data_IF_915523690731
#
_entry.id   IF_915523690731
#
_cell.length_a   1.000
_cell.length_b   1.000
_cell.length_c   1.000
_cell.angle_alpha   90.00
_cell.angle_beta   90.00
_cell.angle_gamma   90.00
#
_symmetry.space_group_name_H-M   'P 1'
#
loop_
_entity.id
_entity.type
_entity.pdbx_description
1 polymer ?
#
# COMPACT_ATOMS: atom_id res chain seq x y z
N UNK A 1 39.45 11.83 -21.73
CA UNK A 1 38.30 10.75 -21.12
C UNK A 1 38.04 11.02 -19.53
N UNK A 2 38.82 11.62 -18.67
CA UNK A 2 38.38 12.50 -17.36
C UNK A 2 37.42 13.58 -17.67
N UNK A 3 37.05 14.27 -18.90
CA UNK A 3 35.45 15.42 -18.91
C UNK A 3 34.37 14.70 -19.64
N UNK A 4 34.80 13.58 -20.11
CA UNK A 4 33.57 12.70 -20.36
C UNK A 4 32.49 11.74 -18.83
N UNK A 5 33.88 11.77 -18.30
CA UNK A 5 33.26 10.50 -17.15
C UNK A 5 32.36 12.22 -15.89
N UNK A 6 32.61 12.94 -15.91
CA UNK A 6 32.00 14.39 -15.27
C UNK A 6 30.62 14.78 -15.78
N UNK A 7 30.78 14.65 -17.05
CA UNK A 7 29.74 15.09 -17.83
C UNK A 7 28.69 14.22 -17.94
N UNK A 8 28.58 13.18 -17.70
CA UNK A 8 27.62 11.69 -17.31
C UNK A 8 26.98 12.17 -15.92
N UNK A 9 27.72 12.46 -15.13
CA UNK A 9 27.16 11.93 -14.02
C UNK A 9 26.07 13.14 -13.53
N UNK A 10 26.22 14.11 -13.91
CA UNK A 10 24.62 15.21 -14.31
C UNK A 10 23.48 14.67 -14.67
N UNK A 11 23.39 13.81 -16.13
CA UNK A 11 22.54 13.17 -16.23
C UNK A 11 22.08 11.98 -15.34
N UNK A 12 22.89 11.37 -15.47
CA UNK A 12 22.80 9.92 -14.36
C UNK A 12 21.84 10.63 -12.85
N UNK A 13 22.56 11.71 -12.30
CA UNK A 13 21.44 11.91 -10.90
C UNK A 13 20.38 12.22 -11.65
N UNK A 14 20.22 13.17 -12.32
CA UNK A 14 19.08 13.68 -12.90
C UNK A 14 17.96 12.34 -13.40
N UNK A 15 18.14 11.41 -13.99
CA UNK A 15 17.88 10.09 -14.22
C UNK A 15 17.22 9.43 -13.34
N UNK A 16 17.74 9.56 -11.91
CA UNK A 16 18.19 8.82 -11.11
C UNK A 16 16.49 8.77 -10.06
N UNK A 17 16.82 10.54 -9.76
CA UNK A 17 15.29 11.27 -9.24
C UNK A 17 14.04 10.89 -10.40
N UNK A 18 14.27 10.83 -11.60
CA UNK A 18 13.15 10.26 -12.12
C UNK A 18 12.59 9.54 -12.70
N UNK A 19 13.57 8.09 -12.14
CA UNK A 19 13.01 6.79 -12.21
C UNK A 19 12.13 6.59 -11.37
N UNK A 20 10.78 5.61 -11.94
CA UNK A 20 10.34 4.81 -10.97
C UNK A 20 9.90 3.71 -10.91
N UNK A 21 10.20 2.83 -9.87
CA UNK A 21 10.05 1.93 -9.68
C UNK A 21 8.60 1.43 -9.79
N UNK A 22 7.96 0.15 -11.14
CA UNK A 22 6.54 -0.04 -10.26
C UNK A 22 6.44 -1.44 -9.74
N UNK A 23 5.57 -1.58 -8.50
CA UNK A 23 5.48 -2.31 -7.45
C UNK A 23 4.52 -3.33 -8.21
N UNK A 24 3.51 -2.54 -9.05
CA UNK A 24 1.85 -3.40 -9.28
C UNK A 24 2.34 -4.62 -10.45
N UNK A 25 2.15 -5.72 -10.07
CA UNK A 25 2.25 -7.00 -10.94
C UNK A 25 1.15 -7.31 -12.25
N UNK A 26 -0.03 -5.82 -11.76
CA UNK A 26 -1.07 -6.10 -12.41
C UNK A 26 -0.86 -4.93 -14.07
N UNK A 27 0.25 -4.36 -13.54
CA UNK A 27 0.95 -3.31 -14.52
C UNK A 27 1.41 -3.71 -15.92
N UNK A 28 2.46 -5.46 -15.41
CA UNK A 28 2.49 -6.48 -16.36
C UNK A 28 1.95 -7.25 -17.40
N UNK A 29 0.79 -7.10 -16.65
CA UNK A 29 -0.86 -8.15 -17.58
C UNK A 29 -1.03 -7.32 -18.81
N UNK A 30 -1.22 -7.59 -20.39
CA UNK A 30 -2.07 -7.32 -20.64
C UNK A 30 -3.68 -6.68 -20.78
N UNK A 31 -3.77 -5.79 -21.34
CA UNK A 31 -4.65 -4.97 -21.15
C UNK A 31 -6.10 -5.34 -21.90
N UNK A 32 -6.19 -6.11 -22.58
CA UNK A 32 -6.92 -7.05 -23.25
C UNK A 32 -7.45 -8.11 -22.48
N UNK A 33 -7.01 -8.43 -21.08
CA UNK A 33 -7.62 -9.77 -20.45
C UNK A 33 -8.55 -9.25 -19.81
N UNK A 34 -9.88 -10.13 -19.48
CA UNK A 34 -10.86 -9.66 -18.65
C UNK A 34 -10.97 -9.02 -17.27
N UNK A 35 -9.44 -9.86 -16.51
CA UNK A 35 -9.18 -8.90 -15.15
C UNK A 35 -8.90 -7.12 -15.09
N UNK A 36 -8.31 -6.86 -16.21
CA UNK A 36 -7.43 -5.74 -16.75
C UNK A 36 -8.94 -4.57 -16.73
N UNK A 37 -10.12 -5.41 -17.73
CA UNK A 37 -11.25 -4.28 -18.40
C UNK A 37 -12.32 -4.38 -17.19
N UNK A 38 -11.96 -5.71 -16.39
CA UNK A 38 -13.00 -5.47 -15.34
C UNK A 38 -12.35 -3.87 -13.97
N UNK A 39 -11.17 -4.02 -14.05
CA UNK A 39 -10.44 -3.11 -13.14
C UNK A 39 -10.47 -1.57 -13.70
N UNK A 40 -10.49 -1.47 -14.90
CA UNK A 40 -10.30 0.14 -15.70
C UNK A 40 -12.16 0.41 -15.32
N UNK A 41 -13.69 -0.73 -15.76
CA UNK A 41 -14.36 -0.76 -15.25
C UNK A 41 -14.60 0.29 -13.78
N UNK A 42 -14.35 -0.90 -12.88
CA UNK A 42 -14.41 -0.73 -11.54
C UNK A 42 -13.93 1.16 -11.32
N UNK A 43 -13.26 1.52 -11.51
CA UNK A 43 -12.33 2.88 -11.46
C UNK A 43 -13.40 3.56 -12.38
N UNK A 44 -13.29 3.29 -13.52
CA UNK A 44 -14.03 4.45 -14.24
C UNK A 44 -15.36 4.91 -13.65
N UNK A 45 -16.13 3.29 -13.91
CA UNK A 45 -17.70 3.56 -13.68
C UNK A 45 -17.85 3.54 -12.20
N UNK A 46 -17.24 3.06 -11.44
CA UNK A 46 -17.76 3.10 -10.05
C UNK A 46 -17.13 3.91 -8.58
N UNK A 47 -15.87 4.96 -9.53
CA UNK A 47 -14.63 5.56 -8.55
C UNK A 47 -14.12 4.08 -7.51
N UNK A 48 -14.23 2.95 -8.00
CA UNK A 48 -13.43 2.07 -6.35
C UNK A 48 -12.10 1.61 -7.60
N UNK A 49 -11.22 1.80 -7.36
CA UNK A 49 -9.89 1.14 -7.77
C UNK A 49 -9.11 0.21 -6.66
N UNK A 50 -8.58 0.52 -5.75
CA UNK A 50 -7.86 -0.18 -4.91
C UNK A 50 -8.77 -0.96 -3.75
N UNK A 51 -8.41 -1.56 -2.97
CA UNK A 51 -8.93 -1.67 -2.00
C UNK A 51 -8.24 -2.68 -0.77
N UNK A 52 -8.80 -2.04 0.36
CA UNK A 52 -7.39 -3.08 1.53
C UNK A 52 -8.85 -3.41 2.26
N UNK A 53 -8.73 -4.48 3.50
CA UNK A 53 -9.31 -4.78 4.57
C UNK A 53 -8.48 -4.44 5.94
N UNK A 54 -9.47 -3.91 6.88
CA UNK A 54 -8.96 -3.52 8.07
C UNK A 54 -9.48 -4.43 9.55
N UNK A 55 -8.62 -4.98 10.00
CA UNK A 55 -9.00 -6.04 10.77
C UNK A 55 -8.82 -5.04 12.27
N UNK A 56 -9.95 -4.91 13.30
CA UNK A 56 -9.58 -4.42 14.35
C UNK A 56 -9.97 -5.42 16.03
N UNK A 57 -9.17 -5.28 16.46
CA UNK A 57 -9.12 -6.84 17.37
C UNK A 57 -9.24 -5.93 18.87
N UNK A 58 -10.40 -6.29 19.46
CA UNK A 58 -10.64 -6.20 20.70
C UNK A 58 -10.95 -4.54 20.89
N UNK A 59 -11.91 -3.96 19.97
CA UNK A 59 -12.15 -2.40 20.15
C UNK A 59 -13.80 -2.53 20.35
N UNK A 60 -13.91 -1.60 21.01
CA UNK A 60 -15.29 -1.13 21.41
C UNK A 60 -15.99 -1.02 20.01
N UNK A 61 -17.90 -1.93 19.68
CA UNK A 61 -18.37 -1.14 18.47
C UNK A 61 -18.08 0.43 18.71
N UNK A 62 -18.91 1.10 19.66
CA UNK A 62 -18.89 3.13 18.94
C UNK A 62 -17.17 3.09 19.01
N UNK A 63 -16.01 2.90 19.48
CA UNK A 63 -14.86 3.39 19.50
C UNK A 63 -14.14 2.62 17.61
N UNK A 64 -14.99 1.65 17.25
CA UNK A 64 -15.15 1.54 15.36
C UNK A 64 -15.74 2.31 14.46
N UNK A 65 -16.83 2.13 15.43
CA UNK A 65 -17.18 3.22 14.26
C UNK A 65 -16.81 5.06 14.34
N UNK A 66 -16.21 5.02 15.47
CA UNK A 66 -15.85 6.15 15.31
C UNK A 66 -14.23 6.12 14.29
N UNK A 67 -13.88 5.37 14.42
CA UNK A 67 -12.55 5.02 13.62
C UNK A 67 -12.82 4.77 11.97
N UNK A 68 -13.80 4.00 11.77
CA UNK A 68 -14.80 4.37 10.45
C UNK A 68 -14.71 5.89 10.09
N UNK A 69 -15.36 6.14 10.45
CA UNK A 69 -15.71 7.92 10.47
C UNK A 69 -14.51 8.77 10.30
N UNK A 70 -13.60 8.51 11.08
CA UNK A 70 -11.69 9.19 10.38
C UNK A 70 -11.26 8.57 9.37
N UNK A 71 -11.38 7.40 9.22
CA UNK A 71 -11.10 6.63 7.85
C UNK A 71 -11.60 6.89 6.60
N UNK A 72 -12.91 7.45 6.69
CA UNK A 72 -13.52 7.73 5.90
C UNK A 72 -13.41 9.52 4.95
N UNK A 73 -12.92 9.89 6.36
CA UNK A 73 -12.43 11.49 6.32
C UNK A 73 -10.82 11.26 5.84
N UNK A 74 -10.21 10.40 5.53
CA UNK A 74 -9.17 10.63 4.63
C UNK A 74 -9.40 10.39 3.28
N UNK A 75 -7.80 11.82 2.68
CA UNK A 75 -8.12 11.62 1.44
C UNK A 75 -7.71 10.50 0.18
N UNK A 76 -8.28 10.21 -0.65
CA UNK A 76 -8.28 9.25 -1.41
C UNK A 76 -9.04 7.75 -0.61
N UNK A 77 -10.14 7.97 0.09
CA UNK A 77 -10.77 7.08 0.35
C UNK A 77 -12.04 7.35 -0.47
N UNK A 78 -12.42 5.92 -1.27
CA UNK A 78 -13.63 6.26 -1.51
C UNK A 78 -14.95 5.99 -1.09
N UNK A 79 -15.06 5.11 -0.20
CA UNK A 79 -15.60 4.56 0.43
C UNK A 79 -15.06 3.04 1.31
N UNK A 80 -16.08 3.33 2.48
CA UNK A 80 -16.03 2.63 3.62
C UNK A 80 -16.63 1.59 3.76
N UNK A 81 -16.48 -0.06 3.49
CA UNK A 81 -18.02 -0.97 4.08
C UNK A 81 -17.45 -1.26 5.25
N UNK A 82 -18.25 -0.96 6.48
CA UNK A 82 -18.32 -1.38 7.81
C UNK A 82 -19.90 -1.82 8.05
N UNK A 83 -19.96 -2.53 8.74
CA UNK A 83 -21.21 -2.85 9.62
C UNK A 83 -22.10 -1.84 10.04
N UNK A 84 -21.29 -0.57 10.74
CA UNK A 84 -22.41 0.74 11.19
C UNK A 84 -22.50 1.30 9.64
N UNK A 85 -21.91 1.18 8.73
CA UNK A 85 -22.10 2.18 7.38
C UNK A 85 -23.31 1.07 6.65
N UNK A 86 -23.47 0.14 6.72
CA UNK A 86 -24.52 -0.81 5.80
C UNK A 86 -25.90 -0.83 6.80
N UNK A 87 -26.04 -1.24 7.95
CA UNK A 87 -26.71 -1.00 9.12
C UNK A 87 -27.36 -0.07 10.16
N UNK A 88 -26.38 0.76 9.89
CA UNK A 88 -26.35 2.13 11.09
C UNK A 88 -25.58 1.95 12.47
N UNK A 89 -25.67 3.25 13.09
CA UNK A 89 -25.03 3.05 14.64
C UNK A 89 -25.96 2.69 15.54
N UNK A 90 -27.27 2.17 15.20
CA UNK A 90 -28.35 2.46 16.23
C UNK A 90 -28.48 1.16 16.37
N UNK A 91 -28.64 -0.05 15.54
CA UNK A 91 -28.95 -1.25 15.54
C UNK A 91 -28.12 -2.17 15.94
N UNK A 92 -28.61 -2.77 16.88
CA UNK A 92 -27.72 -3.67 17.83
C UNK A 92 -27.27 -5.07 16.96
N UNK A 93 -26.43 -5.58 17.04
CA UNK A 93 -26.12 -7.02 16.16
C UNK A 93 -26.65 -8.15 16.48
N UNK A 94 -27.31 -8.19 17.19
CA UNK A 94 -28.24 -9.13 18.09
C UNK A 94 -29.02 -9.49 17.32
N UNK A 95 -29.80 -8.25 16.89
CA UNK A 95 -30.84 -8.15 15.70
C UNK A 95 -30.67 -9.10 14.52
N UNK A 96 -29.50 -9.22 13.83
CA UNK A 96 -29.11 -9.61 12.80
C UNK A 96 -28.79 -10.55 12.26
N UNK A 97 -29.04 -11.93 11.41
CA UNK A 97 -28.84 -12.96 11.44
C UNK A 97 -27.01 -13.29 11.07
N UNK A 98 -27.14 -14.89 12.51
CA UNK A 98 -25.46 -14.80 12.11
C UNK A 98 -24.36 -14.44 10.96
N UNK A 99 -25.45 -15.29 10.09
CA UNK A 99 -24.61 -15.15 8.49
C UNK A 99 -24.11 -14.33 8.43
N UNK A 100 -24.89 -12.58 8.52
CA UNK A 100 -24.46 -11.45 8.43
C UNK A 100 -23.85 -10.92 8.76
N UNK A 101 -24.29 -11.24 10.52
CA UNK A 101 -22.62 -10.57 11.41
C UNK A 101 -21.68 -11.09 11.65
N UNK A 102 -21.74 -12.35 11.18
CA UNK A 102 -19.96 -13.00 10.80
C UNK A 102 -19.20 -12.32 9.84
N UNK A 103 -19.72 -11.99 9.22
CA UNK A 103 -18.58 -11.09 7.75
C UNK A 103 -18.37 -10.07 8.50
N UNK A 104 -18.33 -8.95 9.42
CA UNK A 104 -18.32 -8.20 9.99
C UNK A 104 -17.47 -8.59 11.40
N UNK A 105 -17.75 -8.89 11.81
CA UNK A 105 -17.76 -9.80 13.78
C UNK A 105 -17.30 -11.32 13.58
N UNK A 106 -16.61 -11.02 14.53
CA UNK A 106 -15.92 -12.70 15.08
C UNK A 106 -16.22 -13.06 16.67
N UNK A 107 -17.15 -13.36 16.60
CA UNK A 107 -17.66 -13.64 18.06
C UNK A 107 -16.39 -14.43 19.42
N UNK A 108 -15.74 -15.33 18.60
CA UNK A 108 -14.54 -15.92 19.47
C UNK A 108 -13.51 -15.07 20.15
N UNK A 109 -12.73 -14.10 18.69
CA UNK A 109 -12.01 -13.39 19.16
C UNK A 109 -12.05 -11.82 19.16
N UNK A 110 -13.62 -11.32 19.37
CA UNK A 110 -13.94 -10.32 19.10
C UNK A 110 -13.67 -8.87 18.23
N UNK A 111 -12.89 -9.38 17.49
CA UNK A 111 -12.23 -8.85 15.80
C UNK A 111 -13.48 -8.07 15.30
N UNK A 112 -13.33 -7.18 15.02
CA UNK A 112 -14.05 -6.50 13.56
C UNK A 112 -13.68 -6.57 12.26
N UNK A 113 -14.08 -6.37 10.88
CA UNK A 113 -13.70 -6.37 9.81
C UNK A 113 -14.42 -5.48 9.03
N UNK A 114 -13.57 -4.63 8.35
CA UNK A 114 -14.33 -3.34 7.36
C UNK A 114 -13.01 -3.32 6.24
N UNK A 115 -13.92 -3.20 5.17
CA UNK A 115 -13.37 -2.85 3.71
C UNK A 115 -12.97 -1.40 3.51
N UNK A 116 -12.10 -0.90 2.95
CA UNK A 116 -11.64 0.30 2.14
C UNK A 116 -11.81 0.13 0.81
N UNK A 117 -12.27 1.07 -0.17
CA UNK A 117 -12.05 1.32 -1.60
C UNK A 117 -11.24 2.46 -1.20
N UNK A 118 -10.57 2.72 -2.37
CA UNK A 118 -9.52 3.73 -2.63
C UNK A 118 -9.79 4.25 -4.38
N UNK A 119 -9.84 5.39 -4.41
CA UNK A 119 -10.57 6.19 -5.65
C UNK A 119 -9.38 6.17 -6.90
N UNK A 120 -8.22 5.47 -6.91
CA UNK A 120 -7.47 5.32 -7.66
C UNK A 120 -6.44 3.91 -7.59
N UNK A 121 -6.22 3.35 -8.43
CA UNK A 121 -5.42 2.23 -9.10
C UNK A 121 -4.20 1.16 -7.48
N UNK A 122 -3.69 0.47 -7.17
CA UNK A 122 -3.15 -0.61 -6.28
C UNK A 122 -1.93 -0.08 -6.16
N UNK A 123 -1.47 0.47 -7.00
CA UNK A 123 -0.15 1.10 -7.08
C UNK A 123 -0.13 2.72 -7.45
N UNK A 124 -0.70 3.47 -7.46
CA UNK A 124 -0.73 4.93 -7.08
C UNK A 124 -0.29 5.22 -6.05
N UNK A 125 0.55 6.32 -6.10
CA UNK A 125 1.26 7.21 -5.26
C UNK A 125 0.20 7.50 -4.06
N UNK A 126 -0.85 8.05 -4.76
CA UNK A 126 -1.97 8.39 -3.99
C UNK A 126 -2.65 7.00 -3.29
N UNK A 127 -3.27 6.13 -3.76
CA UNK A 127 -2.97 4.84 -3.03
C UNK A 127 -2.20 4.78 -1.69
N UNK A 128 -1.34 4.49 -2.05
CA UNK A 128 -0.39 4.23 -1.11
C UNK A 128 0.14 5.34 0.10
N UNK A 129 -0.17 6.87 -0.27
CA UNK A 129 -0.31 7.71 0.83
C UNK A 129 -1.41 7.93 1.79
N UNK A 130 -2.77 7.32 0.87
CA UNK A 130 -3.67 7.12 1.62
C UNK A 130 -3.62 6.22 3.05
N UNK A 131 -3.49 4.81 2.18
CA UNK A 131 -2.65 3.56 3.19
C UNK A 131 -2.13 4.12 4.23
N UNK A 132 -1.16 4.78 4.26
CA UNK A 132 -0.19 5.45 5.06
C UNK A 132 -0.92 6.30 6.11
N UNK A 133 -2.06 7.04 5.72
CA UNK A 133 -2.85 7.99 6.85
C UNK A 133 -3.90 6.99 7.42
N UNK A 134 -4.17 6.26 6.64
CA UNK A 134 -5.13 5.18 7.47
C UNK A 134 -4.17 4.59 8.16
N UNK A 135 -2.88 4.34 8.55
CA UNK A 135 -2.12 3.76 9.59
C UNK A 135 -1.99 4.66 11.12
N UNK A 136 -1.75 6.17 10.35
CA UNK A 136 -1.77 6.27 11.29
C UNK A 136 -2.76 6.96 12.18
N UNK A 137 -3.93 7.27 11.93
CA UNK A 137 -5.28 6.87 12.32
C UNK A 137 -5.03 5.97 12.93
N UNK A 138 -5.34 4.81 12.43
CA UNK A 138 -5.39 3.22 13.21
C UNK A 138 -4.36 2.80 14.14
N UNK A 139 -4.52 2.77 15.53
CA UNK A 139 -3.90 2.37 16.48
C UNK A 139 -3.81 0.94 16.71
N UNK A 140 -2.30 0.76 17.06
CA UNK A 140 -2.01 -0.74 17.18
C UNK A 140 -2.91 -1.85 17.42
N UNK A 141 -4.15 -1.73 17.75
CA UNK A 141 -5.31 -2.64 17.26
C UNK A 141 -5.28 -3.23 16.20
N UNK A 142 -5.24 -2.37 15.36
CA UNK A 142 -5.72 -2.48 13.43
C UNK A 142 -4.56 -2.79 13.08
N UNK A 143 -5.15 -4.04 11.99
CA UNK A 143 -4.51 -4.72 11.00
C UNK A 143 -4.99 -4.65 9.52
N UNK A 144 -4.05 -3.77 8.64
CA UNK A 144 -4.55 -3.65 7.15
C UNK A 144 -3.93 -4.78 6.44
N UNK A 145 -4.58 -5.40 5.79
CA UNK A 145 -4.61 -6.25 4.69
C UNK A 145 -5.46 -5.62 3.67
N UNK A 146 -4.87 -6.58 2.64
CA UNK A 146 -5.57 -6.61 1.00
C UNK A 146 -3.52 -6.28 0.21
N UNK A 147 -4.33 -6.58 -1.59
CA UNK A 147 -2.84 -5.99 -2.43
C UNK A 147 -2.47 -4.79 -2.10
N UNK A 148 -3.57 -4.00 -1.89
CA UNK A 148 -2.78 -2.65 -1.72
C UNK A 148 -2.21 -2.25 -0.49
N UNK A 149 -2.19 -2.71 0.35
CA UNK A 149 -1.56 -2.94 1.72
C UNK A 149 -0.13 -3.55 1.94
N UNK A 150 0.18 -5.23 0.64
CA UNK A 150 1.06 -5.25 0.35
C UNK A 150 1.81 -4.53 -0.46
N UNK A 151 1.34 -4.08 -1.34
CA UNK A 151 1.98 -3.74 -2.25
C UNK A 151 2.64 -2.06 -2.07
N UNK A 152 1.93 -1.51 -1.12
CA UNK A 152 2.82 -0.18 0.10
C UNK A 152 3.76 -0.57 0.80
N UNK A 153 3.55 -1.85 1.55
CA UNK A 153 4.65 -2.71 2.07
C UNK A 153 5.54 -3.20 1.47
N UNK A 154 5.45 -3.29 0.52
CA UNK A 154 6.59 -3.81 -0.31
C UNK A 154 7.82 -2.16 -0.93
N UNK A 155 6.69 -1.63 -1.40
CA UNK A 155 7.33 -0.49 -2.11
C UNK A 155 8.37 0.47 -0.59
N UNK A 156 7.87 0.19 0.56
CA UNK A 156 8.42 0.98 1.99
C UNK A 156 9.08 0.25 2.10
N UNK A 157 9.83 -0.93 2.46
CA UNK A 157 10.97 -1.94 2.81
C UNK A 157 11.73 -1.97 1.45
N UNK A 158 11.73 -1.89 0.04
CA UNK A 158 12.69 -1.88 -1.09
C UNK A 158 13.17 -0.44 -0.70
N UNK A 159 12.39 0.68 -0.83
CA UNK A 159 12.88 2.17 -0.11
C UNK A 159 13.63 2.22 0.69
N UNK A 160 13.48 1.16 1.81
CA UNK A 160 14.32 1.33 3.24
C UNK A 160 15.70 0.64 3.07
N UNK A 161 15.34 -0.31 2.66
CA UNK A 161 16.51 -1.23 2.22
C UNK A 161 17.71 -1.37 1.19
N UNK A 162 17.03 -0.58 -0.19
CA UNK A 162 17.59 -0.43 -1.43
C UNK A 162 18.94 0.10 -1.17
N UNK A 163 19.26 1.50 -0.48
CA UNK A 163 20.41 2.17 0.47
C UNK A 163 21.46 1.05 0.97
N UNK A 164 21.06 0.50 1.96
CA UNK A 164 21.92 -0.61 2.40
C UNK A 164 22.51 -1.48 1.57
N UNK A 165 21.53 -2.29 0.29
CA UNK A 165 22.64 -2.97 -0.36
C UNK A 165 23.03 -2.57 -1.49
N UNK A 166 22.56 -0.99 -1.72
CA UNK A 166 23.47 -0.71 -2.96
C UNK A 166 25.20 -0.47 -2.23
N UNK A 167 25.11 0.18 -1.05
CA UNK A 167 26.44 0.30 -0.40
C UNK A 167 26.83 -0.67 -0.37
N UNK A 168 26.66 -2.33 0.05
CA UNK A 168 27.49 -3.36 0.21
C UNK A 168 27.55 -3.65 -1.02
N UNK A 169 27.04 -3.62 -2.07
CA UNK A 169 27.39 -3.65 -3.30
C UNK A 169 28.49 -2.89 -4.13
N UNK A 170 28.53 -1.68 -3.53
CA UNK A 170 29.81 -0.40 -3.94
C UNK A 170 30.72 -1.13 -3.49
N UNK A 171 30.92 -1.79 -1.81
CA UNK A 171 31.84 -1.60 -0.94
C UNK A 171 32.67 -3.15 -1.66
N UNK A 172 31.85 -4.15 -2.41
CA UNK A 172 32.17 -5.61 -3.01
C UNK A 172 33.01 -4.90 -4.20
N UNK A 173 32.49 -4.33 -4.60
CA UNK A 173 33.20 -3.65 -6.20
C UNK A 173 34.36 -2.87 -5.84
N UNK A 174 34.69 -2.51 -5.13
CA UNK A 174 35.32 -1.82 -5.04
C UNK A 174 37.09 -3.06 -4.32
N UNK A 175 36.47 -3.31 -3.24
CA UNK A 175 37.23 -4.57 -2.60
C UNK A 175 37.86 -5.28 -3.57
N UNK A 176 36.98 -5.46 -4.94
CA UNK A 176 37.13 -6.84 -5.98
C UNK A 176 38.37 -6.01 -6.58
N UNK A 177 38.34 -4.84 -7.20
CA UNK A 177 39.11 -3.64 -7.79
C UNK A 177 40.59 -4.09 -7.53
N UNK A 178 40.09 -3.21 -5.97
CA UNK A 178 41.40 -3.63 -5.18
C UNK A 178 42.71 -4.62 -5.25
N UNK A 179 41.90 -5.77 -5.18
CA UNK A 179 42.36 -7.04 -5.22
C UNK A 179 43.35 -7.15 -6.85
N UNK A 180 42.96 -6.86 -7.89
CA UNK A 180 42.83 -6.95 -9.75
C UNK A 180 43.38 -6.34 -10.37
N UNK A 181 43.11 -5.08 -9.71
CA UNK A 181 44.14 -3.79 -10.03
C UNK A 181 45.31 -3.55 -9.66
N UNK A 182 46.42 -3.61 -10.20
CA UNK A 182 47.71 -3.30 -9.73
C UNK A 182 48.21 -1.81 -9.31
N UNK A 183 47.27 -0.90 -9.70
CA UNK A 183 47.27 0.55 -9.74
C UNK A 183 46.50 1.14 -8.61
N UNK A 184 46.92 1.53 -7.94
CA UNK A 184 45.88 2.51 -6.97
C UNK A 184 45.66 4.26 -7.17
N UNK A 185 46.08 4.30 -8.41
CA UNK A 185 46.10 5.68 -8.81
C UNK A 185 46.29 5.31 -10.46
N UNK A 186 45.10 5.67 -10.80
CA UNK A 186 44.83 6.16 -12.21
C UNK A 186 43.93 7.36 -12.20
#
# INVERSE_FOLDING_TARGET
QRQMCIRDRIPSVLGYFNTRVNYDILYYLPSDIDTMQGQDILLDDFGKGAYAMVVVDGMNKSNVSKLVKKVEGVDHVASVISYSGIVGDDVPSEILPDKFRSYFENEDSGATLFAIFFDDTTSSDDTMKAIQEVRDVTDNQCYIAGMSAVVTDTKTMAEKETPFYVLVAVVLVCIVLAIFMDSFLV
#
